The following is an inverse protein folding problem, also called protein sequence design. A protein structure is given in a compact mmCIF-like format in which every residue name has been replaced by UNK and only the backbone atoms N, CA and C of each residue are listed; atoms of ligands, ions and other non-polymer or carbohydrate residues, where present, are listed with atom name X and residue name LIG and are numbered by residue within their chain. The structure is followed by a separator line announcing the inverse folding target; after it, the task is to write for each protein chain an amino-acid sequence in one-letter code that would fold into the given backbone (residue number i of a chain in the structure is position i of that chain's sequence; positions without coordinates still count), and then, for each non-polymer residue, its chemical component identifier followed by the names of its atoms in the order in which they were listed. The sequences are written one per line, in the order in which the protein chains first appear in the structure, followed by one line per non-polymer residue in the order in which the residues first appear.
data_IF_726275466905
#
_entry.id   IF_726275466905
#
_cell.length_a   1.000
_cell.length_b   1.000
_cell.length_c   1.000
_cell.angle_alpha   90.00
_cell.angle_beta   90.00
_cell.angle_gamma   90.00
#
_symmetry.space_group_name_H-M   'P 1'
#
loop_
_entity.id
_entity.type
_entity.pdbx_description
1 polymer ?
#
# COMPACT_ATOMS: atom_id res chain seq x y z
N UNK A 1 31.80 40.78 -34.41
CA UNK A 1 32.93 39.87 -34.71
C UNK A 1 33.70 38.47 -34.10
N UNK A 2 33.51 37.85 -34.84
CA UNK A 2 34.25 36.48 -34.05
C UNK A 2 33.82 35.70 -32.90
N UNK A 3 33.54 34.66 -32.53
CA UNK A 3 33.42 33.21 -33.41
C UNK A 3 32.73 32.00 -32.78
N UNK A 4 31.39 31.08 -33.11
CA UNK A 4 31.68 30.41 -32.20
C UNK A 4 32.20 29.20 -32.75
N UNK A 5 32.46 27.64 -32.38
CA UNK A 5 32.67 26.62 -33.02
C UNK A 5 32.60 25.27 -31.69
N UNK A 6 31.86 24.12 -32.84
CA UNK A 6 30.92 23.81 -33.06
C UNK A 6 30.64 22.07 -32.23
N UNK A 7 29.32 22.09 -32.70
CA UNK A 7 28.81 20.59 -31.80
C UNK A 7 29.62 19.67 -32.56
N UNK A 8 30.28 18.81 -31.80
CA UNK A 8 30.52 17.24 -31.88
C UNK A 8 29.33 16.14 -32.48
N UNK A 9 28.90 16.35 -33.39
CA UNK A 9 28.14 15.50 -34.31
C UNK A 9 29.19 14.04 -34.28
N UNK A 10 28.25 13.00 -33.92
CA UNK A 10 28.59 11.48 -34.49
C UNK A 10 28.17 10.66 -35.56
N UNK A 11 28.49 10.09 -36.51
CA UNK A 11 28.09 9.74 -37.47
C UNK A 11 27.04 8.24 -36.50
N UNK A 12 25.85 8.36 -37.22
CA UNK A 12 24.88 7.38 -37.57
C UNK A 12 25.24 6.34 -38.70
N UNK A 13 24.68 4.58 -38.23
CA UNK A 13 25.18 3.82 -38.89
C UNK A 13 23.78 3.59 -40.10
N UNK A 14 23.66 2.97 -40.90
CA UNK A 14 22.62 2.80 -42.21
C UNK A 14 22.04 1.43 -41.48
N UNK A 15 21.66 0.91 -40.15
CA UNK A 15 21.14 0.18 -40.11
C UNK A 15 20.15 0.30 -38.74
N UNK A 16 19.90 1.38 -38.32
CA UNK A 16 19.09 1.76 -37.59
C UNK A 16 18.49 0.73 -36.71
N UNK A 17 19.06 -0.25 -35.98
CA UNK A 17 18.64 -1.06 -35.15
C UNK A 17 19.83 -0.39 -33.35
N UNK A 18 18.71 -0.01 -32.31
CA UNK A 18 19.99 0.41 -31.30
C UNK A 18 19.64 -1.13 -31.02
N UNK A 19 20.88 -1.20 -30.57
CA UNK A 19 21.07 -2.98 -30.20
C UNK A 19 21.29 -2.18 -28.61
N UNK A 20 20.87 -3.02 -27.45
CA UNK A 20 20.67 -2.92 -26.14
C UNK A 20 21.81 -3.78 -26.07
N UNK A 21 22.84 -2.73 -25.80
CA UNK A 21 23.80 -4.02 -24.11
C UNK A 21 23.32 -4.21 -23.56
N UNK A 22 23.08 -5.80 -23.00
CA UNK A 22 23.06 -6.60 -22.17
C UNK A 22 24.27 -5.61 -21.53
N UNK A 23 24.03 -4.76 -20.15
CA UNK A 23 24.59 -4.68 -19.19
C UNK A 23 24.50 -5.81 -17.99
N UNK A 24 25.74 -6.41 -17.35
CA UNK A 24 25.58 -7.73 -16.65
C UNK A 24 25.24 -7.17 -15.67
N UNK A 25 24.67 -8.13 -14.87
CA UNK A 25 23.55 -8.04 -13.38
C UNK A 25 24.60 -7.87 -12.60
N UNK A 26 25.51 -7.57 -12.15
CA UNK A 26 26.67 -7.56 -11.07
C UNK A 26 25.50 -8.31 -9.67
N UNK A 27 26.30 -9.76 -8.72
CA UNK A 27 25.34 -10.26 -7.55
C UNK A 27 26.03 -8.60 -6.94
N UNK A 28 24.50 -8.45 -5.87
CA UNK A 28 24.58 -7.91 -4.67
C UNK A 28 25.66 -7.37 -3.65
N UNK A 29 26.01 -6.21 -3.70
CA UNK A 29 27.22 -6.56 -3.13
C UNK A 29 26.20 -6.50 -1.55
N UNK A 30 27.46 -7.36 -0.98
CA UNK A 30 27.29 -7.72 0.49
C UNK A 30 28.03 -6.44 1.45
N UNK A 31 26.51 -5.96 1.81
CA UNK A 31 26.73 -5.01 3.00
C UNK A 31 26.77 -5.71 4.05
N UNK A 32 28.20 -6.08 4.39
CA UNK A 32 28.17 -6.35 6.44
C UNK A 32 28.22 -4.62 7.01
N UNK A 33 27.11 -4.73 7.34
CA UNK A 33 26.63 -4.28 8.75
C UNK A 33 26.61 -4.79 9.98
N UNK A 34 27.31 -4.73 10.75
CA UNK A 34 27.85 -4.95 12.26
C UNK A 34 26.45 -4.77 13.03
N UNK A 35 25.34 -4.77 12.61
CA UNK A 35 24.24 -4.18 13.49
C UNK A 35 24.40 -5.00 14.76
N UNK A 36 25.32 -4.69 16.49
CA UNK A 36 24.87 -5.91 17.19
C UNK A 36 23.98 -5.55 17.41
N UNK A 37 23.27 -6.94 17.52
CA UNK A 37 21.75 -7.49 18.04
C UNK A 37 21.43 -7.14 19.13
N UNK A 38 21.12 -5.66 19.96
CA UNK A 38 20.29 -5.76 21.02
C UNK A 38 19.16 -6.33 21.62
N UNK A 39 19.50 -7.43 22.27
CA UNK A 39 18.22 -8.07 22.60
C UNK A 39 16.91 -7.41 22.68
N UNK A 40 15.85 -7.96 22.15
CA UNK A 40 14.44 -7.22 22.17
C UNK A 40 14.22 -6.77 23.50
N UNK A 41 14.31 -5.55 23.82
CA UNK A 41 13.61 -4.73 25.21
C UNK A 41 12.27 -5.29 24.57
N UNK A 42 11.82 -5.94 26.25
CA UNK A 42 10.38 -6.75 25.85
C UNK A 42 9.55 -5.13 25.71
N UNK A 43 8.79 -5.30 24.57
CA UNK A 43 7.40 -4.48 24.21
C UNK A 43 6.62 -4.31 26.01
N UNK A 44 6.30 -3.08 25.66
CA UNK A 44 5.01 -2.52 26.75
C UNK A 44 3.96 -3.28 26.67
N UNK A 45 3.41 -3.45 25.32
CA UNK A 45 2.23 -4.42 24.41
C UNK A 45 2.38 -4.18 23.65
N UNK A 46 0.88 -5.57 22.64
CA UNK A 46 0.74 -5.04 21.20
C UNK A 46 1.04 -3.20 20.83
N UNK A 47 1.36 -3.37 19.49
CA UNK A 47 1.51 -2.12 18.82
C UNK A 47 0.66 -2.68 17.21
N UNK A 48 -0.58 -1.99 17.27
CA UNK A 48 -1.17 -1.66 16.03
C UNK A 48 -0.77 -0.67 15.11
N UNK A 49 -1.16 -0.29 14.03
CA UNK A 49 -0.49 0.32 12.84
C UNK A 49 -1.79 0.83 12.00
N UNK A 50 -2.59 1.79 11.63
CA UNK A 50 -3.28 2.53 10.33
C UNK A 50 -2.35 2.99 9.51
N UNK A 51 -2.86 2.82 8.55
CA UNK A 51 -2.51 3.66 7.21
C UNK A 51 -3.31 4.42 6.54
N UNK A 52 -2.65 5.98 6.14
CA UNK A 52 -3.56 6.87 5.65
C UNK A 52 -3.92 7.97 6.96
N UNK A 53 -5.03 8.75 5.99
CA UNK A 53 -4.96 10.11 7.19
C UNK A 53 -6.13 9.56 8.12
N UNK A 54 -6.48 10.77 8.94
CA UNK A 54 -7.43 10.56 10.04
C UNK A 54 -9.13 10.73 9.05
N UNK A 55 -9.63 10.03 8.70
CA UNK A 55 -10.60 10.08 7.54
C UNK A 55 -11.83 9.28 7.71
N UNK A 56 -13.26 9.87 7.41
CA UNK A 56 -14.50 8.99 7.64
C UNK A 56 -14.21 7.64 6.73
N UNK A 57 -13.48 7.68 5.50
CA UNK A 57 -13.96 6.25 4.82
C UNK A 57 -12.49 5.19 5.89
N UNK A 58 -11.54 5.35 6.18
CA UNK A 58 -10.85 4.79 7.14
C UNK A 58 -11.37 4.41 8.87
N UNK A 59 -12.38 5.11 8.84
CA UNK A 59 -13.24 4.21 10.32
C UNK A 59 -12.43 4.70 11.61
N UNK A 60 -11.94 6.21 11.50
CA UNK A 60 -10.30 6.20 12.26
C UNK A 60 -11.74 6.58 13.73
N UNK A 61 -12.41 7.10 13.57
CA UNK A 61 -13.81 7.61 14.87
C UNK A 61 -14.25 6.06 15.64
N UNK A 62 -14.80 5.25 15.15
CA UNK A 62 -14.67 3.89 15.47
C UNK A 62 -13.81 3.13 15.67
N UNK A 63 -12.68 2.96 14.90
CA UNK A 63 -11.17 2.68 15.77
C UNK A 63 -10.72 3.10 17.22
N UNK A 64 -10.89 3.94 17.32
CA UNK A 64 -10.62 4.81 18.48
C UNK A 64 -11.48 3.99 19.25
N UNK A 65 -13.01 3.83 19.03
CA UNK A 65 -13.65 3.33 20.60
C UNK A 65 -13.76 2.13 21.08
N UNK A 66 -13.21 1.29 19.49
CA UNK A 66 -12.71 -0.38 19.60
C UNK A 66 -11.16 -0.51 20.34
N UNK A 67 -9.69 0.73 19.62
CA UNK A 67 -8.73 0.78 21.08
C UNK A 67 -9.04 1.00 22.20
N UNK A 68 -9.75 1.93 22.52
CA UNK A 68 -10.26 1.68 24.26
C UNK A 68 -10.72 0.69 24.42
N UNK A 69 -12.13 -0.23 24.02
CA UNK A 69 -12.24 -1.47 24.37
C UNK A 69 -10.93 -2.16 24.98
N UNK A 70 -10.62 -2.23 23.65
CA UNK A 70 -9.53 -3.42 23.77
C UNK A 70 -7.98 -3.22 24.75
N UNK A 71 -8.25 -2.00 24.85
CA UNK A 71 -6.97 -1.09 26.00
C UNK A 71 -7.18 -1.65 27.05
N UNK A 72 -8.70 -1.50 27.93
CA UNK A 72 -8.95 -2.10 29.04
C UNK A 72 -8.55 -3.41 29.32
N UNK A 73 -8.80 -4.05 28.53
CA UNK A 73 -7.96 -5.51 28.87
C UNK A 73 -6.56 -5.33 28.62
N UNK A 74 -5.68 -4.60 27.99
CA UNK A 74 -4.51 -4.81 27.17
C UNK A 74 -3.79 -3.19 27.64
N UNK A 75 -3.82 -2.62 28.50
CA UNK A 75 -3.32 -1.54 28.86
C UNK A 75 -1.49 -0.52 28.14
N UNK A 76 -0.83 -2.15 28.33
CA UNK A 76 -0.03 -1.74 27.74
C UNK A 76 -0.13 -1.58 25.85
N UNK A 77 -1.13 -1.60 25.37
CA UNK A 77 -1.34 -1.70 23.75
C UNK A 77 -1.25 -0.46 23.35
N UNK A 78 -0.61 0.02 22.08
CA UNK A 78 -0.13 1.18 21.44
C UNK A 78 -1.40 1.05 19.89
N UNK A 79 -1.76 2.44 19.57
CA UNK A 79 -2.00 2.08 18.65
C UNK A 79 -1.37 3.59 17.24
N UNK A 80 -0.40 2.99 16.47
CA UNK A 80 0.27 4.36 15.11
C UNK A 80 -0.71 4.24 13.99
N UNK A 81 -0.82 5.34 13.96
CA UNK A 81 -1.73 6.06 12.44
C UNK A 81 -0.54 7.03 11.87
N UNK A 82 0.01 6.37 10.25
CA UNK A 82 0.51 6.97 9.96
C UNK A 82 0.21 7.29 8.39
N UNK A 83 0.29 8.41 8.15
CA UNK A 83 -0.55 9.29 7.07
C UNK A 83 -0.51 10.85 6.81
N UNK A 84 -0.61 11.17 5.79
CA UNK A 84 -0.77 12.87 5.56
C UNK A 84 -2.59 12.89 5.64
N UNK A 85 -2.43 14.23 5.98
CA UNK A 85 -4.29 15.12 5.45
C UNK A 85 -4.09 14.38 4.55
N UNK A 86 -5.61 13.51 3.96
CA UNK A 86 -5.72 13.43 2.39
C UNK A 86 -6.06 14.98 1.85
N UNK A 87 -5.93 14.65 0.04
CA UNK A 87 -6.38 15.86 -0.46
C UNK A 87 -7.43 16.36 -0.35
N UNK A 88 -8.55 15.88 0.12
CA UNK A 88 -9.76 16.25 0.66
C UNK A 88 -10.23 16.85 2.23
N UNK A 89 -10.51 18.04 1.87
CA UNK A 89 -10.22 18.67 3.38
C UNK A 89 -11.54 17.87 4.54
N UNK A 90 -10.90 17.21 5.30
CA UNK A 90 -11.24 16.57 6.68
C UNK A 90 -11.32 17.29 7.59
N UNK A 91 -10.98 18.84 7.39
CA UNK A 91 -10.64 19.14 9.17
C UNK A 91 -11.73 19.15 10.49
N UNK A 92 -12.73 19.27 9.73
CA UNK A 92 -14.00 18.92 11.09
C UNK A 92 -14.26 17.40 11.69
N UNK A 93 -13.58 16.28 10.96
CA UNK A 93 -13.87 14.95 11.17
C UNK A 93 -12.74 14.84 11.96
N UNK A 94 -11.15 15.27 11.64
CA UNK A 94 -9.81 15.27 12.56
C UNK A 94 -9.95 15.83 13.40
N UNK A 95 -11.12 17.55 13.80
CA UNK A 95 -11.32 18.15 14.95
C UNK A 95 -11.58 17.13 15.71
N UNK A 96 -12.73 16.53 15.28
CA UNK A 96 -13.66 16.07 16.36
C UNK A 96 -12.78 14.05 16.73
N UNK A 97 -12.25 13.39 16.51
CA UNK A 97 -11.21 12.31 16.65
C UNK A 97 -10.62 13.38 17.76
N UNK A 98 -9.61 14.31 17.15
CA UNK A 98 -8.89 14.83 18.24
C UNK A 98 -9.64 15.32 19.53
N UNK A 99 -10.47 15.85 19.54
CA UNK A 99 -11.53 15.61 20.97
C UNK A 99 -11.89 14.71 21.24
N UNK A 100 -12.31 13.73 20.85
CA UNK A 100 -12.64 12.24 21.30
C UNK A 100 -11.10 11.60 21.73
N UNK A 101 -10.38 11.68 21.06
CA UNK A 101 -9.25 11.27 21.43
C UNK A 101 -8.55 11.80 22.95
N UNK A 102 -8.97 13.28 22.95
CA UNK A 102 -8.40 13.78 24.35
C UNK A 102 -9.36 13.45 25.49
N UNK A 103 -10.82 13.32 24.85
CA UNK A 103 -11.75 13.04 26.00
C UNK A 103 -11.88 11.49 26.65
N UNK A 104 -10.72 10.29 25.98
CA UNK A 104 -10.83 8.96 25.93
C UNK A 104 -10.53 8.77 27.51
N UNK A 105 -9.79 10.10 28.19
CA UNK A 105 -8.62 9.49 28.77
C UNK A 105 -7.68 8.56 29.16
N UNK A 106 -7.42 7.77 27.66
CA UNK A 106 -5.91 7.32 27.36
C UNK A 106 -5.26 8.34 27.49
N UNK A 107 -3.44 7.60 28.31
CA UNK A 107 -2.21 8.23 28.73
C UNK A 107 -2.09 8.64 26.38
N UNK A 108 -1.60 9.62 26.61
CA UNK A 108 -1.16 10.34 25.67
C UNK A 108 -0.25 9.20 24.19
N UNK A 109 0.54 8.44 24.98
CA UNK A 109 1.35 7.50 24.05
C UNK A 109 0.65 6.53 23.66
N UNK A 110 -0.73 6.44 24.03
CA UNK A 110 -1.56 5.22 23.26
C UNK A 110 -2.10 5.32 21.86
N UNK A 111 -1.77 6.10 21.22
CA UNK A 111 -2.49 6.65 19.86
C UNK A 111 -1.63 7.49 19.46
N UNK A 112 -0.55 7.54 18.89
CA UNK A 112 0.38 8.26 17.79
C UNK A 112 -0.05 8.42 16.64
N UNK A 113 -0.07 9.49 16.59
CA UNK A 113 0.01 9.76 14.64
C UNK A 113 0.88 10.69 14.21
N UNK A 114 1.49 10.05 13.44
CA UNK A 114 2.76 10.28 12.41
C UNK A 114 2.13 10.81 10.74
N UNK A 115 2.98 11.34 10.55
CA UNK A 115 2.34 12.42 9.43
C UNK A 115 2.95 11.36 8.27
N UNK A 116 2.86 11.82 7.18
CA UNK A 116 3.55 11.27 5.87
C UNK A 116 4.88 10.64 6.44
N UNK A 117 5.26 9.20 5.77
CA UNK A 117 6.12 8.51 5.92
C UNK A 117 6.96 8.12 4.58
N UNK A 118 7.92 8.30 4.32
CA UNK A 118 8.76 7.56 2.96
C UNK A 118 8.45 6.00 3.14
N UNK A 119 8.27 5.51 1.78
CA UNK A 119 7.85 3.61 1.59
C UNK A 119 9.00 2.94 2.54
N UNK A 120 10.43 2.87 2.47
CA UNK A 120 11.00 2.40 3.87
C UNK A 120 10.43 2.79 5.11
N UNK A 121 9.93 3.42 5.58
CA UNK A 121 10.15 3.90 6.62
C UNK A 121 8.32 3.13 7.21
N UNK A 122 7.59 3.33 6.09
CA UNK A 122 6.24 2.22 6.26
C UNK A 122 6.09 1.15 6.14
N UNK A 123 7.39 0.27 5.74
CA UNK A 123 7.65 -0.88 5.53
C UNK A 123 8.53 -1.45 7.10
N UNK A 124 9.28 -0.71 7.38
CA UNK A 124 10.05 -0.86 8.81
C UNK A 124 8.73 -0.50 9.71
N UNK A 125 8.04 0.16 9.41
CA UNK A 125 6.74 0.61 10.75
C UNK A 125 5.78 -0.96 10.85
N UNK A 126 5.47 -1.31 9.35
CA UNK A 126 4.90 -2.53 9.04
C UNK A 126 5.37 -4.14 10.03
N UNK A 127 6.74 -4.03 9.85
CA UNK A 127 7.40 -5.04 10.34
C UNK A 127 7.59 -4.67 11.87
N UNK A 128 7.85 -3.77 12.00
CA UNK A 128 7.47 -3.55 13.89
C UNK A 128 5.92 -3.27 14.43
N UNK A 129 4.74 -3.45 13.68
CA UNK A 129 3.39 -3.56 14.43
C UNK A 129 3.22 -5.26 14.69
N UNK A 130 2.34 -5.85 15.35
CA UNK A 130 2.16 -6.90 15.76
C UNK A 130 0.78 -6.87 14.72
N UNK A 131 -0.14 -6.09 14.43
CA UNK A 131 -1.30 -5.68 13.21
C UNK A 131 -1.29 -4.77 12.41
N UNK A 132 -1.45 -4.94 11.52
CA UNK A 132 -2.64 -3.68 10.79
C UNK A 132 -3.96 -3.67 10.93
N UNK A 133 -4.33 -2.80 11.56
CA UNK A 133 -5.99 -1.93 11.95
C UNK A 133 -6.39 -1.13 10.99
N UNK A 134 -7.25 -2.16 10.17
CA UNK A 134 -7.79 -1.33 8.93
C UNK A 134 -9.74 -1.49 8.83
N UNK A 135 -10.17 -1.09 9.53
CA UNK A 135 -11.57 -1.32 9.80
C UNK A 135 -12.24 -0.30 9.03
N UNK A 136 -11.92 -0.05 7.38
CA UNK A 136 -12.07 0.98 6.62
C UNK A 136 -13.91 0.65 6.13
N UNK A 137 -14.65 1.69 5.98
CA UNK A 137 -16.07 1.37 5.37
C UNK A 137 -16.10 1.61 4.33
N UNK A 138 -15.42 1.87 3.42
CA UNK A 138 -15.07 1.94 1.93
C UNK A 138 -13.86 1.56 1.41
N UNK A 139 -13.06 0.94 0.73
CA UNK A 139 -11.97 1.20 -0.13
C UNK A 139 -11.93 1.19 -1.91
N UNK A 140 -10.74 0.96 -2.08
CA UNK A 140 -10.20 1.02 -3.15
C UNK A 140 -9.57 -1.09 -3.13
N UNK A 141 -8.58 -0.91 -4.15
CA UNK A 141 -8.15 -2.44 -3.78
C UNK A 141 -7.46 -2.41 -2.41
N UNK A 142 -7.25 -1.53 -1.45
CA UNK A 142 -6.64 -1.48 -0.44
C UNK A 142 -4.79 -1.83 -0.15
N UNK A 143 -3.92 -1.07 -1.46
CA UNK A 143 -2.80 -1.67 -0.97
C UNK A 143 -2.33 -1.68 0.28
N UNK A 144 -2.37 -0.81 0.94
CA UNK A 144 -2.07 -1.31 2.72
C UNK A 144 -2.31 -2.75 3.25
N UNK A 145 -3.12 -3.15 2.55
CA UNK A 145 -3.87 -4.53 3.02
C UNK A 145 -2.51 -5.59 2.70
N UNK A 146 -2.28 -5.57 1.25
CA UNK A 146 -1.14 -6.40 0.75
C UNK A 146 0.15 -6.26 1.04
N UNK A 147 0.35 -4.92 1.32
CA UNK A 147 1.95 -4.51 1.93
C UNK A 147 2.08 -4.75 3.30
N UNK A 148 0.50 -4.68 4.13
CA UNK A 148 1.42 -5.10 5.65
C UNK A 148 1.58 -6.95 5.35
N UNK A 149 0.50 -7.25 4.62
CA UNK A 149 1.00 -8.95 4.60
C UNK A 149 2.11 -9.39 4.11
N UNK A 150 2.60 -8.61 2.74
CA UNK A 150 4.14 -8.86 2.37
C UNK A 150 4.61 -8.42 3.59
N UNK A 151 4.92 -7.62 4.64
CA UNK A 151 5.63 -7.52 5.53
C UNK A 151 5.80 -8.58 6.76
N UNK A 152 4.46 -9.05 6.50
CA UNK A 152 4.33 -10.49 7.39
C UNK A 152 3.50 -9.87 8.89
N UNK A 153 2.80 -8.63 8.60
CA UNK A 153 1.93 -8.30 9.52
C UNK A 153 0.47 -8.64 9.27
N UNK A 154 -0.18 -9.26 10.33
CA UNK A 154 -1.64 -9.93 10.12
C UNK A 154 -2.16 -8.58 10.24
N UNK A 155 -3.36 -8.52 9.05
CA UNK A 155 -4.23 -7.63 9.11
C UNK A 155 -5.66 -7.92 9.74
N UNK A 156 -6.34 -6.84 10.67
CA UNK A 156 -7.68 -6.39 10.64
C UNK A 156 -8.35 -6.39 9.46
N UNK A 157 -8.77 -6.27 8.97
CA UNK A 157 -9.79 -6.27 7.76
C UNK A 157 -11.51 -5.99 7.89
N UNK A 158 -12.27 -4.96 7.71
CA UNK A 158 -13.64 -4.89 7.71
C UNK A 158 -14.19 -5.79 6.59
N UNK A 159 -15.54 -6.47 6.67
CA UNK A 159 -15.86 -7.49 6.42
C UNK A 159 -16.55 -7.03 4.88
N UNK A 160 -16.40 -6.12 4.06
CA UNK A 160 -16.70 -5.95 2.64
C UNK A 160 -15.84 -5.65 1.85
N UNK A 161 -16.24 -5.64 0.27
CA UNK A 161 -15.67 -5.08 -0.63
C UNK A 161 -15.15 -3.83 -0.80
N UNK A 162 -13.23 -4.28 -1.64
CA UNK A 162 -13.27 -5.54 -1.71
C UNK A 162 -12.49 -6.16 -1.09
N UNK A 163 -12.62 -6.49 0.29
CA UNK A 163 -11.47 -7.27 0.76
C UNK A 163 -11.73 -8.69 0.50
N UNK A 164 -13.32 -9.06 0.43
CA UNK A 164 -13.87 -10.31 0.48
C UNK A 164 -13.84 -11.23 -0.72
N UNK A 165 -13.50 -9.98 -1.49
CA UNK A 165 -13.43 -10.73 -3.11
C UNK A 165 -11.88 -11.21 -3.72
N UNK A 166 -10.98 -10.79 -2.66
CA UNK A 166 -9.89 -11.19 -3.14
C UNK A 166 -9.07 -11.80 -1.42
N UNK A 167 -9.62 -11.96 -0.42
CA UNK A 167 -9.02 -12.14 1.01
C UNK A 167 -10.24 -13.36 1.44
N UNK A 168 -9.63 -15.13 1.69
CA UNK A 168 -10.51 -15.67 2.38
C UNK A 168 -10.79 -15.07 3.51
N UNK A 169 -11.64 -16.32 4.44
CA UNK A 169 -12.19 -16.42 5.66
C UNK A 169 -10.87 -16.36 6.47
N UNK A 170 -9.54 -17.22 6.36
CA UNK A 170 -8.51 -17.02 7.07
C UNK A 170 -7.06 -16.20 6.76
N UNK A 171 -7.52 -14.90 5.97
CA UNK A 171 -6.60 -14.46 5.55
C UNK A 171 -6.35 -13.16 6.30
N UNK A 172 -7.28 -12.77 6.75
CA UNK A 172 -7.68 -11.71 7.95
C UNK A 172 -8.75 -11.96 9.56
N UNK A 173 -8.09 -11.36 10.05
CA UNK A 173 -9.05 -11.23 11.45
C UNK A 173 -10.24 -10.29 10.65
N UNK A 174 -11.28 -10.68 10.16
CA UNK A 174 -12.18 -10.01 10.13
C UNK A 174 -13.18 -9.73 11.22
N UNK A 175 -13.57 -8.18 10.66
CA UNK A 175 -14.54 -6.90 11.49
C UNK A 175 -15.55 -6.56 11.07
N UNK A 176 -16.85 -6.42 11.87
CA UNK A 176 -17.76 -5.76 11.11
C UNK A 176 -17.50 -3.74 11.54
N UNK A 177 -17.50 -3.07 10.39
CA UNK A 177 -16.94 -1.78 10.53
C UNK A 177 -17.85 -0.58 11.44
N UNK A 178 -19.30 -0.91 11.45
CA UNK A 178 -19.98 -0.83 11.94
C UNK A 178 -19.91 -0.45 13.96
N UNK A 179 -19.36 -1.80 14.00
CA UNK A 179 -19.37 -2.70 15.47
C UNK A 179 -18.28 -2.19 15.88
N UNK A 180 -17.60 -1.38 16.68
CA UNK A 180 -16.46 -1.51 17.56
C UNK A 180 -16.34 -2.17 18.51
N UNK A 181 -16.92 -3.42 18.88
CA UNK A 181 -16.56 -4.83 19.75
C UNK A 181 -16.20 -5.49 18.47
N UNK A 182 -17.02 -5.84 17.46
CA UNK A 182 -16.33 -6.82 16.50
C UNK A 182 -14.96 -6.22 16.20
N UNK A 183 -14.51 -5.03 16.37
CA UNK A 183 -12.98 -4.33 15.55
C UNK A 183 -12.14 -4.76 16.67
N UNK A 184 -12.78 -4.47 18.05
CA UNK A 184 -11.89 -4.78 19.45
C UNK A 184 -11.30 -6.16 19.25
N UNK A 185 -12.45 -7.19 19.28
CA UNK A 185 -12.50 -8.57 19.22
C UNK A 185 -11.57 -9.01 17.68
N UNK A 186 -11.47 -8.63 16.80
CA UNK A 186 -10.56 -9.16 15.41
C UNK A 186 -9.11 -8.45 16.16
N UNK A 187 -8.84 -7.40 17.05
CA UNK A 187 -7.72 -7.06 17.03
C UNK A 187 -7.23 -8.24 18.33
N UNK A 188 -8.04 -8.48 19.53
CA UNK A 188 -7.59 -9.84 20.14
C UNK A 188 -7.17 -10.82 19.55
N UNK A 189 -8.20 -10.96 18.30
CA UNK A 189 -7.92 -12.43 17.57
C UNK A 189 -6.45 -12.42 16.40
N UNK A 190 -6.07 -11.36 16.02
CA UNK A 190 -5.28 -11.29 16.30
C UNK A 190 -3.87 -10.99 16.20
N UNK A 191 -3.93 -11.25 18.02
CA UNK A 191 -2.76 -11.65 18.77
C UNK A 191 -1.96 -12.89 18.85
N UNK A 192 -3.52 -13.77 19.18
CA UNK A 192 -3.51 -15.23 19.84
C UNK A 192 -2.71 -15.94 18.83
N UNK A 193 -2.05 -16.89 19.96
CA UNK A 193 -0.57 -17.14 19.33
C UNK A 193 -0.58 -18.11 17.82
N UNK A 194 -1.80 -19.04 17.86
CA UNK A 194 -2.24 -20.15 17.08
C UNK A 194 -2.76 -18.98 15.53
N UNK A 195 -3.57 -18.21 15.82
CA UNK A 195 -4.20 -17.35 14.85
C UNK A 195 -3.36 -16.65 14.22
N UNK A 196 -2.54 -15.50 14.92
CA UNK A 196 -1.44 -15.06 14.30
C UNK A 196 -0.51 -15.38 13.91
N UNK A 197 -0.21 -16.86 13.75
CA UNK A 197 0.71 -17.98 13.02
C UNK A 197 0.13 -17.94 11.60
N UNK A 198 -1.10 -18.38 11.94
CA UNK A 198 -1.95 -18.45 10.66
C UNK A 198 -2.06 -17.17 9.58
N UNK A 199 -2.62 -16.29 10.15
CA UNK A 199 -2.61 -15.25 9.73
C UNK A 199 -1.41 -14.35 9.01
N UNK A 200 -0.07 -14.87 9.19
CA UNK A 200 0.98 -14.33 8.49
C UNK A 200 1.38 -15.45 7.70
N UNK A 201 1.16 -16.73 8.01
CA UNK A 201 1.47 -17.66 6.45
C UNK A 201 0.20 -17.32 5.25
N UNK A 202 -1.04 -16.94 5.86
CA UNK A 202 -1.72 -16.60 4.67
C UNK A 202 -1.72 -15.69 4.19
N UNK A 203 -0.84 -14.42 4.58
CA UNK A 203 -0.60 -12.90 4.45
C UNK A 203 0.52 -13.58 3.51
N UNK A 204 1.56 -14.19 3.63
CA UNK A 204 2.40 -14.10 2.37
C UNK A 204 1.71 -15.19 1.07
N UNK A 205 1.18 -15.78 1.52
CA UNK A 205 0.71 -16.08 0.20
C UNK A 205 -0.27 -15.51 -0.75
N UNK A 206 -1.54 -14.73 -0.20
CA UNK A 206 -2.37 -13.60 -0.70
C UNK A 206 -1.40 -12.69 -1.44
N UNK A 207 -0.05 -11.75 -0.36
CA UNK A 207 0.74 -11.22 -1.24
C UNK A 207 1.62 -12.00 -2.54
N UNK A 208 1.49 -12.59 -2.33
CA UNK A 208 2.46 -13.22 -3.58
C UNK A 208 1.69 -13.24 -4.82
N UNK A 209 0.24 -13.89 -4.50
CA UNK A 209 -0.51 -13.62 -5.71
C UNK A 209 -1.38 -12.39 -6.36
N UNK A 210 -0.73 -11.36 -5.61
CA UNK A 210 -0.72 -10.15 -6.01
C UNK A 210 0.36 -8.82 -6.34
N UNK A 211 0.93 -10.07 -6.53
CA UNK A 211 2.65 -9.19 -6.66
C UNK A 211 2.65 -8.70 -8.20
N UNK A 212 3.66 -7.48 -8.24
CA UNK A 212 3.46 -6.69 -9.90
C UNK A 212 3.77 -7.94 -10.88
N UNK A 213 4.58 -8.90 -10.55
CA UNK A 213 4.79 -9.59 -11.66
C UNK A 213 3.65 -10.71 -12.16
N UNK A 214 2.66 -10.95 -11.38
CA UNK A 214 1.29 -11.74 -11.28
C UNK A 214 0.11 -10.81 -11.52
N UNK A 215 0.40 -9.92 -11.09
CA UNK A 215 -0.68 -9.03 -11.58
C UNK A 215 -0.40 -8.69 -13.55
N UNK A 216 0.89 -8.41 -14.01
CA UNK A 216 1.32 -8.64 -15.06
C UNK A 216 1.00 -9.54 -16.02
N UNK A 217 1.35 -10.36 -15.48
CA UNK A 217 1.51 -11.75 -16.54
C UNK A 217 -0.75 -12.13 -16.30
N UNK A 218 -1.36 -11.52 -15.63
CA UNK A 218 -2.74 -11.98 -15.74
C UNK A 218 -3.47 -10.76 -16.80
N UNK A 219 -2.96 -10.09 -16.81
CA UNK A 219 -3.39 -8.61 -17.68
C UNK A 219 -2.75 -9.07 -18.96
N UNK A 220 -1.31 -9.80 -19.59
CA UNK A 220 -1.23 -9.93 -20.83
C UNK A 220 -2.19 -10.78 -21.90
N UNK A 221 -3.32 -11.70 -21.50
CA UNK A 221 -3.90 -12.29 -22.39
C UNK A 221 -4.72 -10.79 -22.65
N UNK A 222 -5.58 -9.90 -22.14
CA UNK A 222 -6.14 -8.88 -22.47
C UNK A 222 -5.99 -8.02 -23.32
N UNK A 223 -4.36 -7.38 -23.19
CA UNK A 223 -3.38 -6.84 -23.83
C UNK A 223 -3.50 -7.19 -25.16
N UNK A 224 -3.14 -8.48 -25.38
CA UNK A 224 -2.66 -9.42 -26.67
C UNK A 224 -4.04 -9.35 -27.61
N UNK A 225 -5.53 -9.54 -26.66
CA UNK A 225 -6.43 -9.34 -27.56
C UNK A 225 -6.96 -8.07 -28.00
N UNK A 226 -6.51 -6.78 -27.20
CA UNK A 226 -7.01 -5.81 -27.63
C UNK A 226 -6.03 -5.15 -28.76
N UNK A 227 -4.81 -5.50 -28.52
CA UNK A 227 -4.02 -5.17 -29.75
C UNK A 227 -3.93 -6.03 -31.13
N UNK A 228 -4.41 -6.95 -31.36
CA UNK A 228 -4.62 -8.18 -32.37
C UNK A 228 -6.40 -7.22 -33.12
N UNK A 229 -7.28 -6.50 -32.40
CA UNK A 229 -8.01 -5.91 -32.92
C UNK A 229 -7.58 -4.47 -33.27
N UNK A 230 -6.73 -3.73 -33.16
CA UNK A 230 -6.67 -2.65 -33.36
C UNK A 230 -5.27 -2.89 -34.43
N UNK A 231 -4.64 -3.94 -34.49
CA UNK A 231 -3.77 -4.47 -36.09
C UNK A 231 -4.55 -4.57 -37.60
N UNK A 232 -5.92 -5.17 -37.03
CA UNK A 232 -6.44 -5.23 -37.49
C UNK A 232 -7.28 -3.75 -38.72
N UNK A 233 -7.35 -2.68 -37.77
CA UNK A 233 -8.34 -1.59 -38.01
C UNK A 233 -6.93 -0.31 -38.69
N UNK A 234 -6.07 -0.40 -39.00
CA UNK A 234 -5.12 0.30 -39.91
C UNK A 234 -6.05 0.73 -40.82
N UNK A 235 -5.87 2.38 -40.55
CA UNK A 235 -7.27 3.05 -41.69
C UNK A 235 -5.73 2.76 -42.81
N UNK A 236 -6.46 2.49 -44.25
CA UNK A 236 -5.23 2.56 -45.56
C UNK A 236 -4.85 4.30 -45.61
N UNK A 237 -3.41 4.06 -46.20
CA UNK A 237 -2.74 5.20 -46.23
C UNK A 237 -4.10 6.40 -47.53
N UNK A 238 -4.09 7.40 -46.84
CA UNK A 238 -4.92 8.12 -47.59
C UNK A 238 -4.60 8.09 -48.72
N UNK A 239 -4.90 8.05 -49.80
CA UNK A 239 -4.62 8.53 -51.11
C UNK A 239 -4.40 9.91 -51.62
N UNK A 240 -2.83 10.70 -51.38
CA UNK A 240 -3.03 11.82 -51.84
C UNK A 240 -3.22 12.20 -52.83
N UNK A 241 -4.81 12.89 -53.28
CA UNK A 241 -5.38 13.92 -54.52
C UNK A 241 -4.59 14.70 -54.91
N UNK A 242 -3.29 14.81 -55.63
CA UNK A 242 -2.77 15.92 -56.04
C UNK A 242 -3.77 17.07 -56.62
N UNK A 243 -4.28 17.98 -55.75
CA UNK A 243 -4.81 19.02 -56.30
C UNK A 243 -3.66 19.93 -57.13
N UNK A 244 -3.94 19.67 -58.62
CA UNK A 244 -3.06 20.90 -59.10
C UNK A 244 -4.12 22.31 -58.95
N UNK A 245 -3.65 23.37 -58.29
CA UNK A 245 -4.17 24.60 -58.13
C UNK A 245 -3.47 25.49 -59.49
N UNK A 246 -4.84 25.54 -60.49
CA UNK A 246 -4.33 26.12 -61.67
C UNK A 246 -5.58 27.81 -61.36
N UNK A 247 -4.51 28.54 -61.39
CA UNK A 247 -4.83 29.85 -60.90
C UNK A 247 -5.45 30.20 -62.34
N UNK A 248 -6.65 31.31 -61.92
CA UNK A 248 -7.24 32.33 -63.32
C UNK A 248 -7.37 33.34 -62.20
#
# INVERSE_FOLDING_TARGET
MAGASPRGFRPRDDRGRQRCRSLPIQPAARCGGRHARRAPRPRRGPVFVSLGGIEPRKNSARALEAFRLFRAEHPGARWIIAGGASVLDHGAYRAAFDAARAASGLPEDAVTILGPLPDPEVAALYRAADALLFPSIAEGFGLAVIEAMACGTPVIASRIAPFTEYLGPADAAWCEPADPHSIAAAMAASLAPGRRRALIVAGFAVAARHAWAAVAEAHLPAYARLSATVGSAAPAPAATRSTEFALA
#
